data_IF_505100409997
#
_entry.id   IF_505100409997
#
_cell.length_a   1.000
_cell.length_b   1.000
_cell.length_c   1.000
_cell.angle_alpha   90.00
_cell.angle_beta   90.00
_cell.angle_gamma   90.00
#
_symmetry.space_group_name_H-M   'P 1'
#
loop_
_entity.id
_entity.type
_entity.pdbx_description
1 polymer ?
#
# COMPACT_ATOMS: atom_id res chain seq x y z
N UNK A 1 -2.32 -1.18 -0.15
CA UNK A 1 -2.23 -2.20 1.02
C UNK A 1 -0.74 -2.98 1.27
N UNK A 2 -0.39 -3.62 2.26
CA UNK A 2 0.58 -4.00 2.02
C UNK A 2 0.53 -5.06 2.84
N UNK A 3 1.32 -6.19 2.81
CA UNK A 3 1.70 -7.23 3.84
C UNK A 3 3.07 -7.30 3.85
N UNK A 4 3.11 -7.35 5.53
CA UNK A 4 4.25 -8.41 5.96
C UNK A 4 4.20 -8.94 7.24
N UNK A 5 5.27 -9.45 7.75
CA UNK A 5 5.41 -10.22 9.03
C UNK A 5 5.29 -9.37 10.58
N UNK A 6 4.17 -9.69 11.55
CA UNK A 6 4.66 -9.54 12.48
C UNK A 6 4.57 -10.50 13.56
N UNK A 7 5.15 -10.01 14.85
CA UNK A 7 4.98 -11.35 15.99
C UNK A 7 3.75 -11.12 16.16
N UNK A 8 2.83 -12.62 16.53
CA UNK A 8 1.27 -12.55 16.78
C UNK A 8 1.53 -12.86 18.34
N UNK A 9 0.06 -11.49 18.27
CA UNK A 9 -0.52 -10.93 19.36
C UNK A 9 -1.47 -12.36 20.57
N UNK A 10 -1.35 -13.03 19.81
CA UNK A 10 -2.37 -14.24 20.41
C UNK A 10 -1.36 -15.82 21.21
N UNK A 11 -0.36 -15.80 20.12
CA UNK A 11 0.50 -17.58 20.75
C UNK A 11 1.93 -16.85 20.75
N UNK A 12 2.54 -16.01 22.00
CA UNK A 12 4.16 -16.08 22.17
C UNK A 12 4.90 -17.29 21.26
N UNK A 13 5.67 -16.16 20.65
CA UNK A 13 7.06 -16.88 19.61
C UNK A 13 6.52 -17.36 18.45
N UNK A 14 5.02 -17.33 17.98
CA UNK A 14 4.39 -17.20 16.53
C UNK A 14 4.45 -16.05 15.94
N UNK A 15 4.45 -16.43 14.55
CA UNK A 15 4.82 -14.81 13.78
C UNK A 15 3.41 -15.15 13.03
N UNK A 16 2.93 -13.75 12.40
CA UNK A 16 1.69 -13.51 11.42
C UNK A 16 1.55 -12.83 9.95
N UNK A 17 1.09 -12.86 9.47
CA UNK A 17 0.72 -11.90 8.27
C UNK A 17 -0.16 -10.52 8.86
N UNK A 18 0.55 -9.63 8.77
CA UNK A 18 -0.22 -8.19 8.45
C UNK A 18 -0.38 -7.68 7.47
N UNK A 19 -1.66 -7.27 7.68
CA UNK A 19 -1.96 -6.10 6.56
C UNK A 19 -2.25 -4.54 6.51
N UNK A 20 -1.78 -3.83 6.03
CA UNK A 20 -2.05 -2.16 6.07
C UNK A 20 -2.49 -2.07 5.25
N UNK A 21 -4.09 -1.02 5.49
CA UNK A 21 -4.44 -0.37 4.34
C UNK A 21 -4.05 1.58 3.99
N UNK A 22 -3.37 1.52 3.32
CA UNK A 22 -2.59 3.21 3.64
C UNK A 22 -3.23 3.46 2.45
N UNK A 23 -3.86 4.92 2.81
CA UNK A 23 -5.49 5.38 2.01
C UNK A 23 -4.72 6.76 1.93
N UNK A 24 -4.66 7.63 0.62
CA UNK A 24 -4.59 9.16 0.41
C UNK A 24 -6.45 9.32 -0.27
N UNK A 25 -7.00 10.19 0.24
CA UNK A 25 -8.31 10.39 -0.29
C UNK A 25 -8.03 12.07 -0.53
N UNK A 26 -8.70 12.47 -1.77
CA UNK A 26 -8.69 14.31 -2.05
C UNK A 26 -10.01 14.64 -1.67
N UNK A 27 -9.84 14.64 0.03
CA UNK A 27 -11.45 15.36 0.23
C UNK A 27 -10.95 15.19 2.02
N UNK A 28 -12.59 15.68 2.56
CA UNK A 28 -12.53 15.36 3.72
C UNK A 28 -12.79 13.85 4.77
N UNK A 29 -12.74 13.67 6.02
CA UNK A 29 -12.67 12.28 6.41
C UNK A 29 -14.18 11.95 6.34
N UNK A 30 -15.17 12.85 6.80
CA UNK A 30 -16.42 12.60 6.54
C UNK A 30 -16.93 11.70 5.02
N UNK A 31 -16.77 12.30 4.13
CA UNK A 31 -16.64 12.52 3.05
C UNK A 31 -16.17 10.74 2.50
N UNK A 32 -15.06 10.83 2.69
CA UNK A 32 -13.85 9.26 2.79
C UNK A 32 -14.92 7.86 3.70
N UNK A 33 -15.04 8.09 4.66
CA UNK A 33 -15.82 7.29 5.67
C UNK A 33 -17.41 6.93 4.77
N UNK A 34 -18.05 7.60 4.22
CA UNK A 34 -19.43 7.72 3.62
C UNK A 34 -18.95 6.75 2.60
N UNK A 35 -18.11 7.07 1.65
CA UNK A 35 -17.31 6.24 0.53
C UNK A 35 -17.07 4.76 1.03
N UNK A 36 -15.90 4.85 2.19
CA UNK A 36 -16.06 3.42 2.08
C UNK A 36 -17.08 2.48 3.15
N UNK A 37 -17.97 3.42 3.93
CA UNK A 37 -19.23 2.57 3.97
C UNK A 37 -20.17 1.84 3.26
N UNK A 38 -20.05 2.85 1.80
CA UNK A 38 -20.74 1.99 0.91
C UNK A 38 -20.37 1.24 -0.18
N UNK A 39 -18.90 1.73 -0.40
CA UNK A 39 -18.01 0.67 -1.44
C UNK A 39 -17.13 -0.28 -0.66
N UNK A 40 -16.65 -0.59 0.20
CA UNK A 40 -16.03 -1.14 0.96
C UNK A 40 -16.48 -1.76 2.54
N UNK A 41 -17.01 -1.32 3.18
CA UNK A 41 -17.51 -1.65 4.46
C UNK A 41 -16.54 -2.89 5.24
N UNK A 42 -16.61 -4.00 4.82
CA UNK A 42 -15.56 -4.93 4.92
C UNK A 42 -14.40 -4.49 5.87
N UNK A 43 -13.49 -3.69 5.37
CA UNK A 43 -12.53 -2.65 5.69
C UNK A 43 -12.58 -2.02 7.27
N UNK A 44 -13.69 -1.92 7.85
CA UNK A 44 -14.25 -1.07 8.79
C UNK A 44 -13.54 0.11 9.12
N UNK A 45 -13.12 0.75 8.84
CA UNK A 45 -12.60 2.07 8.59
C UNK A 45 -13.62 3.10 9.84
N UNK A 46 -12.83 3.87 10.80
CA UNK A 46 -13.39 4.75 11.41
C UNK A 46 -12.83 5.45 11.78
N UNK A 47 -13.78 6.75 12.37
CA UNK A 47 -13.17 8.17 12.53
C UNK A 47 -11.80 8.33 13.14
N UNK A 48 -11.51 7.88 13.92
CA UNK A 48 -10.47 7.57 14.51
C UNK A 48 -8.74 7.17 14.25
N UNK A 49 -9.08 6.65 12.31
CA UNK A 49 -8.33 5.93 11.90
C UNK A 49 -8.15 7.01 10.67
N UNK A 50 -8.74 7.89 10.50
CA UNK A 50 -8.56 9.56 9.61
C UNK A 50 -7.68 10.62 10.38
N UNK A 51 -6.88 10.41 9.43
CA UNK A 51 -6.14 11.72 10.37
C UNK A 51 -6.29 12.81 9.00
N UNK A 52 -6.86 14.02 8.72
CA UNK A 52 -6.78 15.00 8.04
C UNK A 52 -5.05 16.30 7.63
N UNK A 53 -4.92 16.37 6.93
CA UNK A 53 -3.71 16.97 6.97
C UNK A 53 -3.31 17.96 5.05
N UNK A 54 -2.82 18.58 4.87
CA UNK A 54 -2.74 19.29 3.42
C UNK A 54 -1.63 18.53 3.24
N UNK A 55 -1.66 18.27 1.46
CA UNK A 55 -1.54 17.34 0.32
C UNK A 55 0.19 17.47 0.84
N UNK A 56 1.08 18.14 1.31
CA UNK A 56 2.50 18.45 1.49
C UNK A 56 2.99 17.55 2.67
N UNK A 57 2.04 17.81 3.64
CA UNK A 57 1.99 16.65 5.05
C UNK A 57 1.93 15.72 4.39
N UNK A 58 0.71 14.76 3.59
CA UNK A 58 0.86 13.50 3.20
C UNK A 58 1.92 12.98 2.39
N UNK A 59 2.73 13.64 1.86
CA UNK A 59 3.60 13.50 1.23
C UNK A 59 4.98 12.69 2.45
N UNK A 60 5.33 13.74 3.63
CA UNK A 60 5.51 13.31 4.96
C UNK A 60 5.44 11.99 5.59
N UNK A 61 3.64 11.74 5.48
CA UNK A 61 2.99 10.36 5.87
C UNK A 61 3.12 9.13 5.18
N UNK A 62 3.15 9.51 3.65
CA UNK A 62 3.35 8.59 2.61
C UNK A 62 5.06 7.46 2.61
N UNK A 63 6.32 8.91 3.50
CA UNK A 63 7.34 8.68 3.52
C UNK A 63 8.00 8.28 5.19
N UNK A 64 7.13 8.19 5.76
CA UNK A 64 6.90 7.65 7.28
C UNK A 64 7.89 8.49 8.08
N UNK A 65 8.07 9.68 7.49
CA UNK A 65 8.08 10.80 8.16
C UNK A 65 7.27 10.85 9.60
N UNK A 66 7.73 10.97 11.08
CA UNK A 66 6.73 11.26 12.48
C UNK A 66 6.18 12.29 11.87
N UNK A 67 5.05 12.24 12.43
CA UNK A 67 3.80 13.31 12.61
C UNK A 67 4.49 14.55 13.28
N UNK A 68 4.22 15.92 12.83
CA UNK A 68 4.79 16.81 13.01
C UNK A 68 6.38 17.58 12.74
N UNK A 69 6.45 16.45 11.19
CA UNK A 69 7.72 16.38 11.13
C UNK A 69 7.76 18.12 10.07
N UNK A 70 8.72 19.02 10.33
CA UNK A 70 8.95 20.20 8.84
C UNK A 70 8.67 19.87 7.73
N UNK A 71 8.19 20.65 7.01
CA UNK A 71 8.00 19.86 5.33
C UNK A 71 9.30 20.92 4.61
N UNK A 72 10.20 21.62 5.10
CA UNK A 72 11.37 21.71 4.82
C UNK A 72 12.58 20.07 4.66
N UNK A 73 11.93 19.56 5.22
CA UNK A 73 13.12 18.16 5.42
C UNK A 73 13.31 17.29 3.90
N UNK A 74 11.83 17.78 3.31
CA UNK A 74 11.76 17.36 1.73
C UNK A 74 12.81 17.63 0.83
N UNK A 75 13.65 19.06 0.92
CA UNK A 75 14.88 19.73 0.75
C UNK A 75 15.99 18.96 0.83
N UNK A 76 15.84 18.35 2.15
CA UNK A 76 17.33 17.25 2.12
C UNK A 76 17.13 16.03 1.02
N UNK A 77 18.44 16.21 0.28
CA UNK A 77 19.10 14.64 -0.17
C UNK A 77 20.17 14.19 0.73
N UNK A 78 19.75 13.98 1.91
CA UNK A 78 20.14 12.37 2.80
C UNK A 78 19.18 11.60 2.83
N UNK A 79 19.07 10.41 2.41
CA UNK A 79 17.76 9.48 2.84
C UNK A 79 18.06 8.86 4.05
N UNK A 80 16.56 8.70 4.53
CA UNK A 80 16.34 8.39 5.94
C UNK A 80 17.05 7.31 6.42
N UNK A 81 16.83 6.00 5.55
CA UNK A 81 17.56 4.63 5.66
C UNK A 81 18.65 3.88 4.15
N UNK A 82 19.96 3.54 4.68
CA UNK A 82 19.91 2.85 3.69
C UNK A 82 19.67 1.58 3.70
N UNK A 83 19.40 0.59 2.58
CA UNK A 83 19.36 -0.55 2.32
C UNK A 83 19.46 -1.16 1.56
N UNK A 84 19.83 -2.52 1.54
CA UNK A 84 20.10 -3.69 0.39
C UNK A 84 18.63 -4.33 0.26
N UNK A 85 18.21 -4.08 -1.18
CA UNK A 85 17.00 -4.91 -1.47
C UNK A 85 17.40 -5.42 -3.01
N UNK A 86 16.17 -6.17 -2.81
CA UNK A 86 15.71 -6.82 -4.17
C UNK A 86 14.46 -6.47 -3.93
N UNK A 87 13.78 -6.17 -5.70
CA UNK A 87 13.10 -6.18 -5.70
C UNK A 87 12.29 -6.78 -7.16
N UNK A 88 10.81 -6.89 -7.11
CA UNK A 88 9.94 -7.65 -8.80
C UNK A 88 9.20 -6.90 -8.17
N UNK A 89 8.33 -6.82 -9.75
CA UNK A 89 6.95 -6.43 -9.77
C UNK A 89 6.44 -7.05 -11.15
N UNK A 90 5.04 -7.21 -11.13
CA UNK A 90 4.27 -7.58 -12.09
C UNK A 90 3.08 -6.99 -11.98
N UNK A 91 2.00 -6.74 -12.79
CA UNK A 91 0.80 -6.50 -12.99
C UNK A 91 -0.65 -7.48 -12.57
N UNK A 92 -1.37 -6.90 -12.37
CA UNK A 92 -2.40 -8.26 -11.78
C UNK A 92 -3.71 -7.50 -13.06
N UNK A 93 -4.10 -8.51 -13.73
CA UNK A 93 -5.55 -8.25 -14.86
C UNK A 93 -6.24 -8.65 -13.78
N UNK A 94 -6.39 -9.95 -13.24
CA UNK A 94 -7.39 -10.56 -12.26
C UNK A 94 -7.15 -10.96 -11.05
N UNK A 95 -8.22 -11.00 -10.68
CA UNK A 95 -8.09 -11.05 -8.98
C UNK A 95 -7.42 -12.31 -8.73
N UNK A 96 -6.15 -12.65 -7.61
CA UNK A 96 -5.62 -13.13 -7.16
C UNK A 96 -6.82 -14.55 -6.50
N UNK A 97 -6.89 -15.54 -6.58
CA UNK A 97 -7.37 -16.60 -6.11
C UNK A 97 -7.59 -17.14 -4.97
N UNK A 98 -8.31 -17.64 -3.98
CA UNK A 98 -8.04 -17.60 -2.38
C UNK A 98 -7.11 -18.68 -2.14
N UNK A 99 -6.80 -19.02 -2.97
CA UNK A 99 -5.88 -20.58 -2.67
C UNK A 99 -4.54 -19.95 -3.21
N UNK A 100 -4.48 -18.84 -3.78
CA UNK A 100 -3.27 -18.68 -4.57
C UNK A 100 -2.79 -16.84 -3.78
N UNK A 101 -3.91 -16.67 -3.10
CA UNK A 101 -3.41 -15.81 -1.86
C UNK A 101 -2.98 -16.60 -0.38
N UNK A 102 -3.71 -17.77 0.30
CA UNK A 102 -3.06 -18.27 0.54
C UNK A 102 -1.68 -19.33 1.03
N UNK A 103 -1.37 -18.83 -0.36
CA UNK A 103 -0.23 -19.95 -0.65
C UNK A 103 0.79 -18.37 -0.43
N UNK A 104 0.94 -17.76 -0.73
CA UNK A 104 1.22 -16.23 -0.57
C UNK A 104 1.16 -16.12 0.65
N UNK A 105 0.72 -15.56 1.60
CA UNK A 105 0.50 -15.67 2.78
C UNK A 105 1.13 -16.81 3.84
N UNK A 106 1.58 -17.71 3.32
CA UNK A 106 2.53 -18.83 3.88
C UNK A 106 4.05 -18.89 3.28
N UNK A 107 4.15 -18.30 2.08
CA UNK A 107 5.80 -17.84 1.61
C UNK A 107 5.87 -16.63 2.51
N UNK A 108 5.07 -15.59 2.69
CA UNK A 108 5.69 -14.16 3.42
C UNK A 108 5.99 -14.32 4.88
N UNK A 109 5.45 -15.50 5.84
CA UNK A 109 5.71 -16.12 7.11
C UNK A 109 6.87 -17.10 7.38
N UNK A 110 7.01 -18.03 5.87
CA UNK A 110 8.09 -18.71 5.81
C UNK A 110 9.68 -18.18 5.51
N UNK A 111 9.30 -17.14 5.07
CA UNK A 111 10.61 -16.54 4.14
C UNK A 111 11.12 -14.84 5.46
N UNK A 112 9.78 -14.77 6.34
CA UNK A 112 10.09 -13.67 7.50
C UNK A 112 10.22 -12.27 7.09
N UNK A 113 11.31 -11.95 6.25
CA UNK A 113 11.62 -10.75 5.63
C UNK A 113 10.76 -10.04 4.23
N UNK A 114 10.05 -10.63 3.89
CA UNK A 114 8.98 -10.36 2.39
C UNK A 114 8.11 -9.19 2.93
N UNK A 115 8.08 -8.53 2.21
CA UNK A 115 7.41 -7.39 2.01
C UNK A 115 6.34 -7.34 0.68
N UNK A 116 5.28 -7.18 0.62
CA UNK A 116 4.36 -7.45 -0.43
C UNK A 116 3.40 -6.37 -0.49
N UNK A 117 3.13 -5.06 -1.69
CA UNK A 117 2.82 -4.26 -1.62
C UNK A 117 1.86 -4.30 -3.13
N UNK A 118 0.48 -3.76 -3.33
CA UNK A 118 -0.41 -3.80 -3.83
C UNK A 118 -1.03 -1.83 -4.31
N UNK A 119 -0.53 -1.83 -5.42
CA UNK A 119 -1.08 -0.50 -5.63
C UNK A 119 -2.15 -0.60 -6.69
N UNK A 120 -3.11 -0.06 -6.81
CA UNK A 120 -4.25 0.11 -7.65
C UNK A 120 -4.09 1.22 -8.62
N UNK A 121 -5.00 0.56 -9.64
CA UNK A 121 -4.64 0.93 -11.15
C UNK A 121 -6.66 0.95 -11.26
N UNK A 122 -6.68 1.54 -12.40
CA UNK A 122 -8.03 2.11 -12.70
C UNK A 122 -8.21 4.00 -13.02
N UNK A 123 -9.22 4.54 -12.81
CA UNK A 123 -9.96 6.18 -13.02
C UNK A 123 -8.43 5.86 -14.35
N UNK A 124 -7.69 7.58 -14.16
CA UNK A 124 -7.22 7.93 -15.20
C UNK A 124 -6.30 7.07 -16.34
N UNK A 125 -5.69 6.19 -15.25
CA UNK A 125 -4.28 5.44 -15.91
C UNK A 125 -5.23 4.21 -16.60
N UNK A 126 -6.67 4.35 -16.58
CA UNK A 126 -7.43 3.28 -17.28
C UNK A 126 -7.82 4.11 -19.07
N UNK A 127 -8.18 5.12 -18.99
CA UNK A 127 -8.61 6.07 -19.89
C UNK A 127 -7.11 6.67 -20.90
N UNK A 128 -6.29 6.54 -20.69
CA UNK A 128 -4.88 6.90 -21.45
C UNK A 128 -4.77 5.75 -22.11
N UNK A 129 -4.17 5.71 -23.67
CA UNK A 129 -4.15 4.37 -24.53
C UNK A 129 -2.85 3.96 -23.86
N UNK A 130 -2.42 2.84 -24.31
CA UNK A 130 -1.01 2.04 -24.03
C UNK A 130 0.12 2.42 -25.19
N UNK A 131 -0.67 3.37 -26.00
CA UNK A 131 0.30 3.82 -27.34
C UNK A 131 0.80 5.39 -26.92
N UNK A 132 0.09 5.95 -26.06
CA UNK A 132 0.15 7.48 -25.95
C UNK A 132 1.36 7.58 -25.57
N UNK A 133 2.14 6.62 -24.59
CA UNK A 133 3.26 7.04 -24.22
C UNK A 133 4.56 5.20 -23.85
N UNK A 134 5.41 5.50 -23.57
CA UNK A 134 6.39 3.92 -23.70
C UNK A 134 5.97 3.70 -22.24
N UNK A 135 5.47 3.82 -21.34
CA UNK A 135 4.72 3.00 -20.27
C UNK A 135 3.63 2.64 -20.78
N UNK A 136 3.15 0.95 -20.47
CA UNK A 136 1.91 0.83 -21.65
C UNK A 136 1.08 0.15 -20.82
N UNK A 137 1.41 0.27 -19.35
CA UNK A 137 0.47 -0.57 -18.32
C UNK A 137 -0.45 0.54 -18.14
N UNK A 138 -2.09 0.47 -18.67
CA UNK A 138 -2.81 1.32 -18.57
C UNK A 138 -4.54 0.16 -18.17
N UNK A 139 -5.73 0.61 -19.33
CA UNK A 139 -6.45 -0.68 -19.05
C UNK A 139 -6.42 -1.62 -19.18
N UNK A 140 -7.25 -2.85 -18.32
CA UNK A 140 -6.94 -3.74 -17.88
C UNK A 140 -6.12 -4.21 -17.20
N UNK A 141 -5.58 -3.49 -16.27
CA UNK A 141 -4.49 -3.96 -14.91
C UNK A 141 -5.43 -3.60 -13.92
N UNK A 142 -5.62 -4.72 -12.91
CA UNK A 142 -6.49 -3.49 -11.60
C UNK A 142 -5.43 -3.06 -10.65
N UNK A 143 -4.51 -3.76 -10.19
CA UNK A 143 -3.14 -3.80 -9.84
C UNK A 143 -1.75 -3.27 -10.12
N UNK A 144 -0.51 -2.75 -9.81
CA UNK A 144 0.69 -2.98 -9.78
C UNK A 144 0.95 -3.47 -8.59
N UNK A 145 1.52 -5.14 -8.29
CA UNK A 145 1.74 -5.63 -6.87
C UNK A 145 3.70 -5.82 -7.10
N UNK A 146 4.54 -5.53 -5.80
CA UNK A 146 5.33 -5.58 -5.85
C UNK A 146 6.09 -6.21 -4.67
N UNK A 147 7.33 -6.84 -4.99
CA UNK A 147 7.80 -8.09 -4.01
C UNK A 147 8.94 -7.46 -3.36
N UNK A 148 9.26 -7.23 -2.26
CA UNK A 148 10.63 -6.71 -2.03
C UNK A 148 11.12 -7.65 -0.81
N UNK A 149 12.48 -7.78 -0.80
CA UNK A 149 13.03 -8.64 0.52
C UNK A 149 14.46 -7.63 0.81
N UNK A 150 14.67 -7.40 1.96
CA UNK A 150 16.01 -6.95 2.44
C UNK A 150 16.90 -8.39 2.84
#
# INVERSE_FOLDING_TARGET
>A
MTFDVVNSNFRTGEITNRATFLTLFLGDSEKLLSLMNETFPDLGLKQFDCTEMSWVESVLFWTNFPAGTPVNILLSRVPQVLTHLKRKSDYLKNPIPKQGLEFIFKRIIELKSVMLTFNPYGGIMAEIPPSEKPFPHRAGNLAKHQYAIN
#
